data_IF_787736157102
#
_entry.id   IF_787736157102
#
_cell.length_a   1.000
_cell.length_b   1.000
_cell.length_c   1.000
_cell.angle_alpha   90.00
_cell.angle_beta   90.00
_cell.angle_gamma   90.00
#
_symmetry.space_group_name_H-M   'P 1'
#
loop_
_entity.id
_entity.type
_entity.pdbx_description
1 polymer ?
#
# COMPACT_ATOMS: atom_id res chain seq x y z
N UNK A 1 -4.96 17.66 49.71
CA UNK A 1 -3.71 17.71 48.48
C UNK A 1 -4.73 18.38 47.72
N UNK A 2 -4.16 19.33 46.64
CA UNK A 2 -4.81 19.79 45.70
C UNK A 2 -3.75 19.37 44.23
N UNK A 3 -4.61 19.08 42.98
CA UNK A 3 -4.37 18.69 42.03
C UNK A 3 -3.86 19.74 41.31
N UNK A 4 -3.01 19.84 40.34
CA UNK A 4 -2.84 20.75 39.19
C UNK A 4 -2.35 20.30 37.93
N UNK A 5 -2.97 20.88 36.60
CA UNK A 5 -2.54 21.08 35.55
C UNK A 5 -1.36 21.83 34.97
N UNK A 6 0.05 21.78 34.60
CA UNK A 6 1.07 22.76 34.18
C UNK A 6 0.44 22.86 32.57
N UNK A 7 0.53 24.40 32.29
CA UNK A 7 0.18 24.10 30.79
C UNK A 7 1.73 24.74 29.94
N UNK A 8 1.17 24.30 28.75
CA UNK A 8 2.66 25.29 28.43
C UNK A 8 1.80 26.80 27.38
N UNK A 9 2.62 27.47 26.60
CA UNK A 9 2.31 28.51 26.00
C UNK A 9 1.01 28.20 24.78
N UNK A 10 1.13 27.08 24.58
CA UNK A 10 -0.54 26.59 23.99
C UNK A 10 -1.63 26.16 24.81
N UNK A 11 -1.63 26.35 25.72
CA UNK A 11 -2.66 25.89 26.88
C UNK A 11 -2.93 24.25 27.11
N UNK A 12 -1.30 23.47 26.61
CA UNK A 12 -1.52 21.96 26.43
C UNK A 12 -1.03 21.56 27.86
N UNK A 13 -2.01 20.76 28.56
CA UNK A 13 -0.92 19.84 29.63
C UNK A 13 0.28 19.32 29.33
N UNK A 14 1.26 19.83 29.92
CA UNK A 14 2.76 19.08 29.56
C UNK A 14 2.94 18.79 31.50
N UNK A 15 2.29 18.75 32.60
CA UNK A 15 2.55 17.87 33.46
C UNK A 15 1.51 18.21 34.82
N UNK A 16 0.83 17.04 35.57
CA UNK A 16 0.00 17.14 36.82
C UNK A 16 1.25 16.93 37.74
N UNK A 17 0.66 17.71 38.74
CA UNK A 17 1.65 18.15 39.95
C UNK A 17 0.49 17.52 41.17
N UNK A 18 0.74 17.74 42.56
CA UNK A 18 0.09 17.57 43.57
C UNK A 18 0.81 18.33 44.93
N UNK A 19 0.21 19.26 45.13
CA UNK A 19 0.61 20.22 46.13
C UNK A 19 -0.42 20.05 47.61
N UNK A 20 0.73 20.32 48.77
CA UNK A 20 -0.33 19.64 50.19
C UNK A 20 -1.09 21.38 50.40
N UNK A 21 -0.90 22.46 49.45
CA UNK A 21 -1.83 23.82 49.51
C UNK A 21 -2.24 24.45 48.28
N UNK A 22 -2.85 25.12 48.40
CA UNK A 22 -3.34 25.94 47.01
C UNK A 22 -2.27 26.79 46.43
N UNK A 23 -2.58 26.90 45.40
CA UNK A 23 -1.28 27.44 44.30
C UNK A 23 -1.58 28.02 43.89
N UNK A 24 -1.94 29.66 44.03
CA UNK A 24 -2.31 30.78 42.88
C UNK A 24 -0.80 30.91 42.19
N UNK A 25 -0.49 30.50 40.72
CA UNK A 25 0.79 30.34 40.01
C UNK A 25 -0.20 30.34 38.51
N UNK A 26 0.40 31.32 37.79
CA UNK A 26 0.08 31.15 36.01
C UNK A 26 0.91 30.19 35.64
N UNK A 27 -0.08 29.41 34.88
CA UNK A 27 0.25 28.21 34.27
C UNK A 27 -0.47 26.86 34.96
N UNK A 28 -0.69 27.01 36.14
CA UNK A 28 -1.29 26.03 36.89
C UNK A 28 -2.54 25.82 37.39
N UNK A 29 -3.21 24.91 36.65
CA UNK A 29 -4.84 24.99 36.83
C UNK A 29 -5.29 24.00 37.53
N UNK A 30 -5.69 23.88 38.75
CA UNK A 30 -6.49 23.47 39.85
C UNK A 30 -7.28 22.30 39.00
N UNK A 31 -7.49 20.86 39.15
CA UNK A 31 -8.01 20.13 37.88
C UNK A 31 -7.36 18.54 38.40
N UNK A 32 -8.92 17.99 38.68
CA UNK A 32 -8.99 16.60 39.24
C UNK A 32 -9.23 15.65 38.22
N UNK A 33 -9.07 16.42 36.57
CA UNK A 33 -9.98 15.77 35.57
C UNK A 33 -8.87 15.62 34.19
N UNK A 34 -8.25 16.73 34.43
CA UNK A 34 -6.96 17.16 33.33
C UNK A 34 -5.68 15.87 32.99
N UNK A 35 -5.51 15.53 31.87
CA UNK A 35 -4.70 14.80 31.42
C UNK A 35 -3.26 14.99 30.58
N UNK A 36 -2.50 14.47 30.31
CA UNK A 36 -1.17 14.82 29.42
C UNK A 36 -1.50 14.96 28.34
N UNK A 37 -1.50 16.06 28.08
CA UNK A 37 -1.97 16.45 26.75
C UNK A 37 -3.38 17.06 25.77
N UNK A 38 -3.70 17.19 27.02
CA UNK A 38 -5.06 17.97 26.79
C UNK A 38 -4.76 19.10 26.36
N UNK A 39 -5.75 20.20 25.98
CA UNK A 39 -5.88 21.35 25.88
C UNK A 39 -6.87 21.76 26.48
N UNK A 40 -6.01 23.16 27.47
CA UNK A 40 -7.34 24.01 28.23
C UNK A 40 -7.94 24.96 27.57
N UNK A 41 -8.54 25.11 27.80
CA UNK A 41 -9.82 26.21 27.51
C UNK A 41 -10.01 27.36 28.55
N UNK A 42 -9.66 28.18 28.52
CA UNK A 42 -9.57 29.45 29.19
C UNK A 42 -10.86 30.45 29.33
N UNK A 43 -12.08 29.90 28.40
CA UNK A 43 -12.66 30.49 28.05
C UNK A 43 -13.88 29.53 28.78
N UNK A 44 -14.03 28.45 28.83
CA UNK A 44 -15.26 27.29 29.11
C UNK A 44 -14.71 27.16 30.56
N UNK A 45 -13.07 27.05 30.90
CA UNK A 45 -12.39 26.48 32.23
C UNK A 45 -12.55 24.19 32.21
N UNK A 46 -12.26 24.36 30.86
CA UNK A 46 -12.40 22.68 30.29
C UNK A 46 -10.79 22.56 29.61
N UNK A 47 -10.55 20.74 30.22
CA UNK A 47 -9.59 20.53 29.28
C UNK A 47 -10.24 19.01 28.56
N UNK A 48 -9.76 19.20 27.23
CA UNK A 48 -10.24 18.75 26.16
C UNK A 48 -9.29 17.59 25.18
N UNK A 49 -9.50 16.66 24.53
CA UNK A 49 -8.19 16.30 23.67
C UNK A 49 -7.75 17.23 22.85
N UNK A 50 -6.61 17.15 22.30
CA UNK A 50 -6.13 17.38 21.01
C UNK A 50 -7.16 17.09 20.05
N UNK A 51 -8.19 18.11 19.17
CA UNK A 51 -8.50 17.59 18.02
C UNK A 51 -8.39 17.14 17.33
N UNK A 52 -7.33 16.12 16.81
CA UNK A 52 -6.48 15.62 15.72
C UNK A 52 -7.74 15.75 14.82
N UNK A 53 -7.58 16.45 13.62
CA UNK A 53 -8.33 16.34 12.77
C UNK A 53 -7.88 15.52 11.66
N UNK A 54 -7.89 14.32 11.57
CA UNK A 54 -7.61 13.19 11.29
C UNK A 54 -7.85 13.24 9.66
N UNK A 55 -6.86 13.79 8.52
CA UNK A 55 -7.24 14.34 7.14
C UNK A 55 -8.40 12.89 6.99
N UNK A 56 -9.23 12.94 6.03
CA UNK A 56 -9.88 11.65 5.69
C UNK A 56 -8.92 10.97 4.47
N UNK A 57 -8.65 10.08 4.75
CA UNK A 57 -7.46 9.05 3.92
C UNK A 57 -8.16 8.98 2.42
N UNK A 58 -7.42 9.22 1.69
CA UNK A 58 -8.42 9.24 0.27
C UNK A 58 -8.80 7.98 0.22
N UNK A 59 -9.94 7.90 -0.20
CA UNK A 59 -10.89 6.18 -0.44
C UNK A 59 -11.01 6.01 -1.98
N UNK A 60 -9.66 6.07 -2.78
CA UNK A 60 -9.62 5.18 -3.74
C UNK A 60 -10.26 4.15 -4.15
N UNK A 61 -11.24 4.09 -5.16
CA UNK A 61 -11.95 2.97 -5.96
C UNK A 61 -10.89 1.52 -6.19
N UNK A 62 -11.11 0.59 -5.54
CA UNK A 62 -10.42 -0.43 -5.86
C UNK A 62 -10.64 -1.82 -7.18
N UNK A 63 -10.31 -1.55 -8.14
CA UNK A 63 -10.98 -2.47 -8.99
C UNK A 63 -10.44 -3.77 -9.00
N UNK A 64 -11.10 -5.22 -9.08
CA UNK A 64 -10.33 -6.19 -8.75
C UNK A 64 -10.00 -6.46 -10.10
N UNK A 65 -8.91 -7.05 -10.46
CA UNK A 65 -8.80 -8.17 -11.69
C UNK A 65 -9.12 -9.55 -11.49
N UNK A 66 -9.83 -9.80 -12.75
CA UNK A 66 -10.55 -11.18 -12.50
C UNK A 66 -9.90 -12.17 -13.83
N UNK A 67 -10.19 -13.26 -13.63
CA UNK A 67 -10.16 -14.33 -14.97
C UNK A 67 -8.79 -14.20 -16.10
N UNK A 68 -7.74 -13.80 -14.81
CA UNK A 68 -6.41 -13.83 -15.24
C UNK A 68 -6.12 -14.97 -15.85
N UNK A 69 -5.39 -14.75 -17.08
CA UNK A 69 -5.23 -16.20 -17.63
C UNK A 69 -3.41 -15.20 -18.81
N UNK A 70 -2.67 -16.59 -18.60
CA UNK A 70 -1.48 -16.24 -19.30
C UNK A 70 -1.84 -17.39 -20.88
N UNK A 71 -1.04 -17.34 -21.52
CA UNK A 71 -1.48 -17.51 -23.17
C UNK A 71 0.41 -17.58 -23.73
N UNK A 72 1.03 -18.74 -24.09
CA UNK A 72 2.11 -18.86 -24.82
C UNK A 72 2.43 -20.02 -24.87
N UNK A 73 2.87 -20.35 -26.67
CA UNK A 73 2.94 -21.54 -26.95
C UNK A 73 3.54 -23.12 -26.53
N UNK A 74 4.47 -22.40 -25.19
CA UNK A 74 4.48 -23.64 -24.12
C UNK A 74 4.46 -23.20 -22.57
N UNK A 75 3.71 -22.43 -22.53
CA UNK A 75 3.16 -21.73 -21.28
C UNK A 75 2.45 -22.91 -20.76
N UNK A 76 2.39 -23.50 -19.31
CA UNK A 76 1.61 -24.05 -18.57
C UNK A 76 1.59 -23.66 -17.64
N UNK A 77 0.17 -24.22 -16.71
CA UNK A 77 0.38 -23.82 -15.33
C UNK A 77 0.74 -25.08 -14.55
N UNK A 78 1.11 -25.18 -13.61
CA UNK A 78 1.63 -26.32 -12.35
C UNK A 78 1.50 -25.79 -11.18
N UNK A 79 0.30 -26.28 -10.57
CA UNK A 79 -0.38 -25.74 -9.15
C UNK A 79 -0.88 -24.51 -9.81
N UNK A 80 -0.39 -23.15 -8.85
CA UNK A 80 -0.21 -21.99 -9.16
C UNK A 80 0.99 -21.07 -9.80
N UNK A 81 1.81 -21.60 -10.54
CA UNK A 81 2.63 -21.37 -10.71
C UNK A 81 2.67 -21.40 -12.49
N UNK A 82 2.87 -20.23 -13.20
CA UNK A 82 3.08 -20.47 -14.95
C UNK A 82 4.20 -20.44 -14.85
N UNK A 83 4.73 -21.74 -15.32
CA UNK A 83 5.49 -22.15 -16.65
C UNK A 83 6.03 -21.70 -17.15
N UNK A 84 6.81 -20.81 -17.71
CA UNK A 84 7.03 -20.00 -19.08
C UNK A 84 7.98 -20.02 -19.59
N UNK A 85 8.77 -20.65 -21.01
CA UNK A 85 9.68 -21.02 -21.16
C UNK A 85 10.73 -19.17 -21.20
N UNK A 86 11.69 -18.83 -20.88
CA UNK A 86 12.96 -17.65 -21.13
C UNK A 86 13.13 -17.38 -22.57
N UNK A 87 12.59 -16.36 -22.82
CA UNK A 87 12.49 -15.60 -24.29
C UNK A 87 11.10 -15.72 -25.20
N UNK A 88 10.73 -16.46 -24.64
CA UNK A 88 9.19 -17.18 -25.25
C UNK A 88 8.38 -15.83 -24.61
N UNK A 89 7.77 -14.79 -26.05
CA UNK A 89 6.75 -14.11 -25.68
C UNK A 89 5.25 -14.94 -25.63
N UNK A 90 5.21 -14.22 -23.91
CA UNK A 90 3.84 -14.42 -23.71
C UNK A 90 2.32 -13.48 -23.32
N UNK A 91 1.21 -13.65 -23.74
CA UNK A 91 0.01 -12.58 -23.40
C UNK A 91 -0.36 -12.91 -21.98
N UNK A 92 -0.49 -11.96 -21.11
CA UNK A 92 -1.64 -11.62 -19.77
C UNK A 92 -2.90 -10.46 -20.24
N UNK A 93 -3.89 -11.80 -19.83
CA UNK A 93 -5.15 -11.13 -19.83
C UNK A 93 -5.67 -11.47 -18.29
N UNK A 94 -6.92 -9.71 -18.11
CA UNK A 94 -7.61 -10.14 -16.89
C UNK A 94 -8.62 -9.13 -17.19
N UNK A 95 -10.08 -9.53 -16.67
CA UNK A 95 -11.27 -8.20 -16.37
C UNK A 95 -10.69 -7.64 -16.05
N UNK A 96 -10.68 -6.45 -15.80
CA UNK A 96 -10.78 -4.88 -15.35
C UNK A 96 -11.87 -4.40 -15.09
N UNK A 97 -13.08 -4.78 -14.82
CA UNK A 97 -14.14 -4.35 -15.04
C UNK A 97 -14.75 -2.77 -14.12
N UNK A 98 -14.47 -1.29 -14.69
CA UNK A 98 -14.46 -0.52 -13.36
C UNK A 98 -13.66 0.64 -14.37
N UNK A 99 -12.51 -0.26 -14.55
CA UNK A 99 -11.39 0.47 -14.87
C UNK A 99 -11.47 1.10 -16.44
N UNK A 100 -11.47 2.79 -16.55
CA UNK A 100 -11.50 3.58 -17.91
C UNK A 100 -10.08 2.96 -18.73
N UNK A 101 -10.22 3.21 -20.45
CA UNK A 101 -9.43 2.95 -21.12
C UNK A 101 -8.29 3.46 -20.87
N UNK A 102 -6.96 2.74 -20.92
CA UNK A 102 -5.55 3.46 -20.05
C UNK A 102 -4.18 2.73 -20.30
N UNK A 103 -3.39 2.72 -20.18
CA UNK A 103 -2.42 2.34 -20.48
C UNK A 103 -1.71 2.46 -18.65
N UNK A 104 -1.14 0.89 -18.33
CA UNK A 104 -0.83 0.90 -16.61
C UNK A 104 0.26 0.12 -17.45
N UNK A 105 1.61 0.49 -16.10
CA UNK A 105 3.03 -0.18 -16.14
C UNK A 105 2.91 -0.85 -15.07
N UNK A 106 3.02 -2.35 -15.66
CA UNK A 106 3.24 -3.27 -15.01
C UNK A 106 4.57 -3.90 -14.17
N UNK A 107 4.75 -4.01 -12.95
CA UNK A 107 6.02 -4.24 -12.55
C UNK A 107 5.94 -5.69 -12.29
N UNK A 108 7.20 -6.37 -12.88
CA UNK A 108 7.37 -7.99 -12.46
C UNK A 108 8.49 -7.72 -11.79
N UNK A 109 8.49 -8.38 -10.90
CA UNK A 109 9.66 -9.08 -9.51
C UNK A 109 10.38 -9.64 -9.92
N UNK A 110 11.53 -10.30 -10.01
CA UNK A 110 12.54 -11.27 -10.18
C UNK A 110 12.56 -11.51 -8.92
N UNK A 111 12.86 -12.86 -7.83
CA UNK A 111 12.78 -12.72 -6.73
C UNK A 111 13.91 -14.25 -6.39
N UNK A 112 14.70 -13.93 -5.40
CA UNK A 112 15.28 -14.99 -5.24
C UNK A 112 14.64 -15.28 -3.73
N UNK A 113 15.32 -16.86 -3.10
CA UNK A 113 15.04 -17.16 -1.76
C UNK A 113 13.29 -16.84 -1.55
N UNK A 114 12.81 -17.22 -2.56
CA UNK A 114 11.16 -17.52 -2.75
C UNK A 114 10.71 -16.07 -2.90
N UNK A 115 10.89 -15.15 -1.79
CA UNK A 115 10.73 -13.59 -1.56
C UNK A 115 11.32 -12.69 -1.35
N UNK A 116 12.92 -12.71 -2.02
CA UNK A 116 13.45 -11.25 -2.23
C UNK A 116 13.58 -11.14 -3.43
N UNK A 117 13.11 -10.02 -3.91
CA UNK A 117 13.61 -9.03 -5.04
C UNK A 117 14.67 -8.57 -5.47
N UNK A 118 15.40 -9.12 -6.87
CA UNK A 118 16.54 -8.57 -7.06
C UNK A 118 16.78 -7.97 -8.01
N UNK A 119 15.44 -7.99 -9.26
CA UNK A 119 15.32 -7.58 -10.01
C UNK A 119 13.82 -6.68 -10.84
N UNK A 120 13.47 -5.63 -11.22
CA UNK A 120 12.20 -5.32 -11.84
C UNK A 120 12.19 -5.12 -13.59
N UNK A 121 11.56 -5.77 -13.95
CA UNK A 121 11.05 -5.86 -15.45
C UNK A 121 9.60 -4.84 -15.46
N UNK A 122 9.50 -3.87 -16.39
CA UNK A 122 8.32 -3.03 -16.73
C UNK A 122 7.53 -3.87 -18.01
N UNK A 123 6.58 -3.89 -17.96
CA UNK A 123 5.68 -4.13 -19.49
C UNK A 123 4.72 -3.01 -19.28
N UNK A 124 4.39 -2.81 -20.33
CA UNK A 124 2.93 -1.77 -20.78
C UNK A 124 2.09 -2.64 -20.96
N UNK A 125 0.43 -2.65 -19.99
CA UNK A 125 -0.45 -3.40 -20.28
C UNK A 125 -1.68 -2.41 -20.69
N UNK A 126 -2.15 -3.07 -21.34
CA UNK A 126 -3.32 -2.01 -22.20
C UNK A 126 -4.52 -2.65 -21.40
N UNK A 127 -5.85 -1.34 -20.82
CA UNK A 127 -6.81 -1.48 -20.61
C UNK A 127 -7.72 -0.97 -21.79
N UNK A 128 -8.55 -1.77 -22.34
CA UNK A 128 -9.58 -1.53 -23.40
C UNK A 128 -11.28 -2.15 -23.47
N UNK A 129 -12.05 -1.81 -22.94
CA UNK A 129 -13.21 -1.85 -22.54
C UNK A 129 -13.49 -2.61 -21.26
N UNK A 130 -12.75 -2.64 -20.30
CA UNK A 130 -12.47 -3.18 -19.37
C UNK A 130 -11.87 -4.86 -19.15
N UNK A 131 -11.17 -4.70 -20.21
CA UNK A 131 -10.35 -6.10 -20.72
C UNK A 131 -9.07 -5.64 -20.57
N UNK A 132 -8.03 -5.66 -19.41
CA UNK A 132 -6.61 -5.94 -19.05
C UNK A 132 -5.72 -6.89 -20.46
N UNK A 133 -4.49 -6.26 -20.95
CA UNK A 133 -4.05 -7.12 -21.98
C UNK A 133 -2.39 -6.62 -21.94
N UNK A 134 -1.58 -7.70 -21.90
CA UNK A 134 -0.02 -7.00 -22.00
C UNK A 134 0.47 -8.40 -22.70
N UNK A 135 1.83 -7.43 -22.91
CA UNK A 135 2.16 -8.90 -23.90
C UNK A 135 4.06 -8.80 -23.23
N UNK A 136 4.83 -9.93 -22.99
CA UNK A 136 5.79 -9.79 -21.66
C UNK A 136 6.41 -11.23 -22.41
N UNK A 137 7.72 -10.84 -22.44
CA UNK A 137 8.89 -12.29 -21.91
C UNK A 137 9.90 -11.86 -21.08
N UNK A 138 10.43 -12.86 -20.55
CA UNK A 138 11.27 -13.17 -19.80
C UNK A 138 13.05 -13.24 -19.97
N UNK A 139 13.81 -12.28 -20.06
CA UNK A 139 15.11 -12.21 -20.49
C UNK A 139 16.13 -13.47 -19.97
N UNK A 140 15.81 -13.58 -18.54
CA UNK A 140 16.58 -14.56 -17.28
C UNK A 140 15.39 -15.64 -17.06
N UNK A 141 16.48 -16.55 -16.65
CA UNK A 141 15.34 -17.79 -15.58
C UNK A 141 15.26 -17.61 -14.03
N UNK A 142 14.16 -17.84 -13.75
CA UNK A 142 14.12 -17.92 -12.31
C UNK A 142 12.44 -17.36 -12.34
N UNK A 143 12.39 -17.32 -10.98
CA UNK A 143 10.58 -16.72 -10.21
C UNK A 143 10.60 -15.27 -10.24
N UNK A 144 9.30 -15.23 -10.68
CA UNK A 144 8.82 -13.76 -11.06
C UNK A 144 7.31 -13.55 -10.54
N UNK A 145 7.33 -12.80 -9.70
CA UNK A 145 5.98 -11.98 -9.30
C UNK A 145 5.51 -10.67 -9.63
N UNK A 146 4.26 -10.67 -9.54
CA UNK A 146 3.30 -9.34 -9.92
C UNK A 146 2.18 -10.05 -8.32
N UNK A 147 2.35 -8.37 -8.08
CA UNK A 147 1.82 -8.77 -6.61
C UNK A 147 1.01 -7.18 -6.91
N UNK A 148 -0.22 -7.29 -6.79
CA UNK A 148 -1.06 -5.74 -5.88
C UNK A 148 -0.61 -5.10 -5.19
N UNK A 149 0.17 -4.77 -4.33
CA UNK A 149 1.09 -4.43 -3.25
C UNK A 149 1.76 -3.57 -3.94
N UNK A 150 2.55 -3.95 -5.15
CA UNK A 150 3.75 -3.30 -5.63
C UNK A 150 3.50 -2.66 -6.91
N UNK A 151 2.15 -3.00 -7.71
CA UNK A 151 1.76 -2.43 -8.32
C UNK A 151 0.87 -1.51 -7.70
N UNK A 152 0.79 -1.24 -6.54
CA UNK A 152 -0.53 -0.51 -6.32
C UNK A 152 0.52 1.21 -5.48
N UNK A 153 1.65 0.56 -4.99
CA UNK A 153 3.09 1.50 -4.90
C UNK A 153 3.26 2.27 -5.78
N UNK A 154 3.46 1.51 -7.17
CA UNK A 154 3.64 2.23 -8.33
C UNK A 154 2.75 3.49 -8.83
N UNK A 155 1.23 3.10 -8.72
CA UNK A 155 0.15 3.91 -8.87
C UNK A 155 0.11 4.99 -7.49
N UNK A 156 0.51 4.65 -6.44
CA UNK A 156 0.32 5.63 -5.50
C UNK A 156 0.88 6.90 -5.61
N UNK A 157 2.71 6.69 -6.35
CA UNK A 157 3.52 7.36 -6.87
C UNK A 157 3.41 8.63 -7.47
N UNK A 158 1.88 8.31 -8.75
CA UNK A 158 1.59 9.03 -9.86
C UNK A 158 0.44 9.35 -9.13
N UNK A 159 -0.32 9.22 -7.79
CA UNK A 159 -1.66 9.80 -7.56
C UNK A 159 -2.82 9.19 -9.03
N UNK A 160 -2.50 7.98 -8.77
CA UNK A 160 -3.49 7.30 -9.68
C UNK A 160 -5.04 7.37 -8.90
N UNK A 161 -5.97 7.67 -9.18
CA UNK A 161 -7.42 7.31 -8.44
C UNK A 161 -7.96 6.67 -8.31
N UNK A 162 -7.02 4.87 -8.50
CA UNK A 162 -7.78 4.06 -8.07
C UNK A 162 -6.56 3.15 -7.76
N UNK A 163 -7.22 1.93 -7.13
CA UNK A 163 -6.33 0.97 -7.10
C UNK A 163 -6.81 -0.60 -7.18
N UNK A 164 -5.45 -1.48 -7.65
CA UNK A 164 -6.14 -2.70 -8.36
C UNK A 164 -5.91 -3.43 -6.70
N UNK A 165 -7.12 -4.92 -7.06
CA UNK A 165 -6.74 -6.02 -6.25
C UNK A 165 -6.70 -7.27 -6.84
N UNK A 166 -6.02 -8.45 -6.63
CA UNK A 166 -5.76 -9.80 -7.31
C UNK A 166 -5.03 -10.52 -6.36
N UNK A 167 -4.92 -12.07 -7.10
CA UNK A 167 -4.08 -12.69 -6.40
C UNK A 167 -2.43 -12.80 -6.81
N UNK A 168 -1.54 -12.57 -6.33
CA UNK A 168 -0.15 -12.71 -6.70
C UNK A 168 -0.22 -14.09 -7.25
N UNK A 169 0.41 -13.33 -8.90
CA UNK A 169 0.65 -14.16 -10.20
C UNK A 169 2.07 -14.49 -9.86
N UNK A 170 2.42 -15.94 -9.90
CA UNK A 170 3.81 -16.08 -9.82
C UNK A 170 4.00 -16.97 -10.94
N UNK A 171 5.18 -16.77 -11.55
CA UNK A 171 5.83 -17.09 -12.74
C UNK A 171 7.27 -18.21 -12.81
N UNK A 172 7.57 -19.22 -12.87
CA UNK A 172 8.58 -19.62 -13.27
C UNK A 172 9.12 -19.71 -14.89
N UNK A 173 9.58 -18.81 -14.84
CA UNK A 173 10.91 -19.11 -15.94
C UNK A 173 11.67 -19.56 -16.42
N UNK A 174 11.58 -20.93 -16.93
CA UNK A 174 12.55 -22.05 -17.31
C UNK A 174 13.38 -21.86 -18.40
N UNK A 175 14.32 -22.45 -18.44
CA UNK A 175 15.14 -22.82 -19.97
C UNK A 175 14.55 -23.98 -20.58
N UNK A 176 14.05 -23.81 -22.32
CA UNK A 176 13.39 -24.57 -22.53
C UNK A 176 14.60 -25.58 -22.83
N UNK A 177 14.39 -26.90 -22.97
CA UNK A 177 15.22 -28.09 -23.35
C UNK A 177 15.47 -27.89 -24.95
N UNK A 178 16.67 -27.59 -25.12
CA UNK A 178 17.45 -27.70 -26.69
C UNK A 178 17.60 -28.74 -27.12
N UNK A 179 16.09 -29.60 -27.41
CA UNK A 179 16.19 -30.63 -28.44
C UNK A 179 17.16 -30.67 -29.15
N UNK A 180 18.41 -30.83 -28.83
CA UNK A 180 19.69 -31.51 -30.13
C UNK A 180 19.24 -32.02 -31.25
N UNK A 181 19.17 -31.06 -32.98
CA UNK A 181 18.86 -31.61 -33.40
C UNK A 181 19.97 -31.50 -34.17
#
# INVERSE_FOLDING_TARGET
>A
MYNYAHLDENNVVIGLYQFDEELDVEHYILSDNAQLGDVYNEQSQTFSQPIIDEEPVPSYPVISLQNVNITSPHAHLVGKIWWVPKLESFTLTANAEGLEDTQIMIMVERVINATQPVDDIRFVAKVENGALSMIGNFEQSGNYFITAERLNAGLERIDAPFRLSFEPMEFDAYVPNQNIS
#
